data_IF_839045390227
#
_entry.id   IF_839045390227
#
_cell.length_a   1.000
_cell.length_b   1.000
_cell.length_c   1.000
_cell.angle_alpha   90.00
_cell.angle_beta   90.00
_cell.angle_gamma   90.00
#
_symmetry.space_group_name_H-M   'P 1'
#
loop_
_entity.id
_entity.type
_entity.pdbx_description
1 polymer ?
#
# COMPACT_ATOMS: atom_id res chain seq x y z
N UNK A 1 -15.04 -49.47 27.92
CA UNK A 1 -16.29 -49.09 27.34
C UNK A 1 -15.35 -48.31 26.62
N UNK A 2 -15.45 -49.31 25.16
CA UNK A 2 -15.90 -48.88 23.32
C UNK A 2 -17.14 -48.94 22.56
N UNK A 3 -17.49 -48.52 22.35
CA UNK A 3 -18.42 -48.43 20.94
C UNK A 3 -18.12 -47.90 19.81
N UNK A 4 -17.93 -48.25 19.26
CA UNK A 4 -18.37 -49.12 18.36
C UNK A 4 -19.23 -48.23 17.21
N UNK A 5 -19.02 -48.02 15.64
CA UNK A 5 -19.99 -47.79 14.93
C UNK A 5 -20.80 -48.29 14.24
N UNK A 6 -21.78 -47.99 14.05
CA UNK A 6 -22.79 -49.14 12.57
C UNK A 6 -22.65 -48.74 10.94
N UNK A 7 -22.29 -49.40 10.58
CA UNK A 7 -22.28 -49.51 8.80
C UNK A 7 -23.70 -49.61 8.54
N UNK A 8 -24.67 -49.09 8.07
CA UNK A 8 -25.72 -49.73 7.38
C UNK A 8 -26.57 -48.53 6.85
N UNK A 9 -26.72 -47.93 5.83
CA UNK A 9 -27.48 -47.49 4.46
C UNK A 9 -26.91 -47.16 3.40
N UNK A 10 -26.18 -48.16 2.59
CA UNK A 10 -26.13 -48.42 1.51
C UNK A 10 -27.02 -49.27 0.88
N UNK A 11 -27.89 -49.00 -0.02
CA UNK A 11 -28.79 -49.72 -0.98
C UNK A 11 -30.15 -49.25 -0.98
N UNK A 12 -30.15 -48.14 -2.02
CA UNK A 12 -31.54 -47.98 -2.96
C UNK A 12 -31.11 -47.02 -4.11
N UNK A 13 -30.11 -47.83 -5.24
CA UNK A 13 -30.81 -47.51 -6.91
C UNK A 13 -31.09 -46.39 -7.12
N UNK A 14 -30.59 -45.78 -8.16
CA UNK A 14 -29.83 -46.16 -8.94
C UNK A 14 -29.57 -45.10 -10.51
N UNK A 15 -28.64 -45.57 -11.24
CA UNK A 15 -28.40 -45.32 -12.68
C UNK A 15 -27.30 -44.08 -12.63
N UNK A 16 -25.99 -44.40 -13.94
CA UNK A 16 -25.24 -43.58 -13.99
C UNK A 16 -25.55 -43.25 -14.98
N UNK A 17 -25.51 -42.50 -15.90
CA UNK A 17 -24.90 -41.97 -17.34
C UNK A 17 -23.63 -41.73 -17.46
N UNK A 18 -22.36 -42.29 -17.86
CA UNK A 18 -21.41 -42.01 -18.57
C UNK A 18 -21.64 -40.57 -19.43
N UNK A 19 -21.38 -39.46 -19.07
CA UNK A 19 -21.33 -38.57 -20.75
C UNK A 19 -20.09 -37.55 -20.17
N UNK A 20 -19.54 -36.93 -21.29
CA UNK A 20 -18.38 -36.46 -21.28
C UNK A 20 -18.10 -35.12 -21.01
N UNK A 21 -17.11 -34.25 -20.73
CA UNK A 21 -16.27 -32.69 -20.91
C UNK A 21 -17.09 -32.00 -19.91
N UNK A 22 -15.81 -31.45 -19.52
CA UNK A 22 -16.00 -30.34 -18.49
C UNK A 22 -14.80 -30.35 -17.64
N UNK A 23 -13.70 -29.66 -18.13
CA UNK A 23 -12.88 -28.84 -16.82
C UNK A 23 -13.50 -27.82 -16.55
N UNK A 24 -14.00 -28.12 -15.26
CA UNK A 24 -14.56 -27.11 -13.99
C UNK A 24 -13.53 -26.38 -13.92
N UNK A 25 -13.65 -25.19 -14.58
CA UNK A 25 -12.36 -23.71 -14.44
C UNK A 25 -13.36 -22.88 -13.76
N UNK A 26 -13.08 -23.14 -12.21
CA UNK A 26 -13.52 -22.48 -10.81
C UNK A 26 -13.55 -21.16 -11.12
N UNK A 27 -14.38 -19.95 -11.54
CA UNK A 27 -14.35 -18.67 -12.16
C UNK A 27 -14.96 -18.39 -10.80
N UNK A 28 -13.91 -17.35 -10.37
CA UNK A 28 -13.41 -16.24 -9.62
C UNK A 28 -14.61 -15.29 -9.69
N UNK A 29 -15.91 -14.95 -8.89
CA UNK A 29 -16.56 -14.18 -9.15
C UNK A 29 -16.50 -12.35 -9.27
N UNK A 30 -17.04 -11.64 -10.15
CA UNK A 30 -16.89 -10.89 -10.55
C UNK A 30 -16.62 -9.05 -9.21
N UNK A 31 -16.39 -9.45 -8.20
CA UNK A 31 -16.53 -8.38 -6.73
C UNK A 31 -15.07 -7.43 -7.00
N UNK A 32 -14.37 -8.14 -7.90
CA UNK A 32 -13.04 -7.04 -8.57
C UNK A 32 -13.27 -5.79 -9.55
N UNK A 33 -14.43 -5.80 -10.16
CA UNK A 33 -14.74 -4.76 -10.56
C UNK A 33 -14.58 -3.63 -10.81
N UNK A 34 -15.08 -3.42 -9.30
CA UNK A 34 -15.55 -1.63 -9.12
C UNK A 34 -14.27 -0.49 -8.35
N UNK A 35 -12.85 -1.39 -8.00
CA UNK A 35 -12.23 -0.48 -7.18
C UNK A 35 -11.54 0.45 -8.28
N UNK A 36 -11.41 0.69 -9.54
CA UNK A 36 -10.93 1.23 -10.07
C UNK A 36 -12.14 2.98 -10.20
N UNK A 37 -13.02 2.82 -10.68
CA UNK A 37 -14.43 3.61 -10.32
C UNK A 37 -14.78 4.11 -8.47
N UNK A 38 -14.18 3.72 -7.33
CA UNK A 38 -14.14 4.20 -6.14
C UNK A 38 -12.66 4.92 -6.23
N UNK A 39 -11.68 4.71 -6.45
CA UNK A 39 -10.24 5.37 -6.52
C UNK A 39 -10.60 6.61 -7.64
N UNK A 40 -11.15 7.06 -8.47
CA UNK A 40 -11.14 8.01 -9.58
C UNK A 40 -12.81 8.58 -8.88
N UNK A 41 -13.39 8.34 -8.13
CA UNK A 41 -14.02 9.37 -7.34
C UNK A 41 -13.86 9.80 -6.23
N UNK A 42 -12.61 8.84 -5.55
CA UNK A 42 -12.56 9.33 -4.14
C UNK A 42 -11.05 10.48 -4.52
N UNK A 43 -10.29 10.11 -5.30
CA UNK A 43 -9.21 10.87 -6.15
C UNK A 43 -9.85 12.13 -6.41
N UNK A 44 -11.03 12.20 -6.89
CA UNK A 44 -11.50 13.69 -7.66
C UNK A 44 -12.24 14.52 -6.43
N UNK A 45 -12.14 14.12 -5.41
CA UNK A 45 -12.34 14.84 -4.16
C UNK A 45 -11.25 14.69 -3.65
N UNK A 46 -10.31 14.09 -3.60
CA UNK A 46 -9.31 13.90 -2.45
C UNK A 46 -8.55 15.30 -3.17
N UNK A 47 -8.09 15.27 -4.51
CA UNK A 47 -6.99 15.92 -4.98
C UNK A 47 -7.50 17.21 -4.48
N UNK A 48 -8.93 17.79 -3.92
CA UNK A 48 -9.62 18.84 -4.06
C UNK A 48 -9.74 19.55 -2.39
N UNK A 49 -9.24 18.87 -1.93
CA UNK A 49 -8.50 19.43 -0.42
C UNK A 49 -7.82 18.50 0.58
N UNK A 50 -6.48 18.77 0.84
CA UNK A 50 -5.87 17.99 1.11
C UNK A 50 -5.69 18.13 2.65
N UNK A 51 -7.10 18.36 3.06
CA UNK A 51 -7.82 18.06 4.70
C UNK A 51 -8.20 16.75 4.95
N UNK A 52 -8.48 15.83 4.60
CA UNK A 52 -8.76 14.58 4.51
C UNK A 52 -7.61 13.79 5.09
N UNK A 53 -6.37 13.92 4.84
CA UNK A 53 -4.84 13.24 5.39
C UNK A 53 -5.46 13.90 6.50
N UNK A 54 -5.77 15.20 6.89
CA UNK A 54 -5.94 15.10 8.71
C UNK A 54 -6.86 14.61 9.75
N UNK A 55 -7.74 14.48 8.57
CA UNK A 55 -9.14 13.22 9.23
C UNK A 55 -8.24 11.74 9.63
N UNK A 56 -7.57 11.33 9.20
CA UNK A 56 -6.70 10.36 9.55
C UNK A 56 -5.18 10.69 10.06
N UNK A 57 -5.03 11.89 10.96
CA UNK A 57 -3.84 12.04 11.84
C UNK A 57 -2.56 12.33 10.66
N UNK A 58 -2.22 12.48 9.69
CA UNK A 58 -1.62 12.80 9.17
C UNK A 58 -1.13 14.53 9.14
N UNK A 59 0.15 14.91 9.55
CA UNK A 59 0.62 16.59 8.86
C UNK A 59 0.26 16.72 7.67
N UNK A 60 -0.28 18.19 7.69
CA UNK A 60 -0.21 18.64 5.88
C UNK A 60 1.20 19.13 5.78
N UNK A 61 1.52 18.67 4.97
CA UNK A 61 2.79 19.43 4.09
C UNK A 61 1.61 20.97 3.40
N UNK A 62 2.50 21.57 3.48
CA UNK A 62 2.37 22.86 3.15
C UNK A 62 3.20 23.09 1.50
N UNK A 63 2.34 22.56 0.57
CA UNK A 63 2.76 22.60 -0.63
C UNK A 63 3.49 23.77 -1.63
N UNK A 64 3.90 24.16 -1.79
CA UNK A 64 4.21 25.32 -2.62
C UNK A 64 2.97 25.50 -3.94
N UNK A 65 2.76 26.88 -3.56
CA UNK A 65 1.85 27.09 -4.53
C UNK A 65 1.79 26.59 -6.10
N UNK A 66 1.23 26.50 -6.77
CA UNK A 66 1.42 26.30 -8.07
C UNK A 66 1.30 27.47 -8.83
N UNK A 67 2.82 28.06 -9.87
CA UNK A 67 2.49 28.73 -10.35
C UNK A 67 1.35 29.05 -10.90
N UNK A 68 1.00 30.39 -11.31
CA UNK A 68 -1.18 30.68 -11.58
C UNK A 68 -0.92 30.10 -13.30
N UNK A 69 -2.05 29.47 -13.22
CA UNK A 69 -2.25 29.35 -15.02
C UNK A 69 -2.56 27.94 -15.71
N UNK A 70 -3.98 27.71 -14.47
CA UNK A 70 -4.74 26.37 -15.71
C UNK A 70 -6.39 25.93 -14.74
N UNK A 71 -7.46 27.04 -15.59
CA UNK A 71 -8.61 26.43 -15.01
C UNK A 71 -9.09 24.62 -14.36
N UNK A 72 -10.04 24.85 -14.56
CA UNK A 72 -10.28 23.48 -13.77
C UNK A 72 -11.36 22.26 -15.18
N UNK A 73 -10.79 21.10 -14.68
CA UNK A 73 -10.87 20.08 -15.89
C UNK A 73 -12.37 19.40 -15.74
N UNK A 74 -13.13 19.65 -16.21
CA UNK A 74 -14.37 19.21 -16.42
C UNK A 74 -15.07 17.48 -16.21
N UNK A 75 -15.23 17.18 -15.22
CA UNK A 75 -15.61 16.00 -14.63
C UNK A 75 -16.45 14.85 -15.94
N UNK A 76 -16.56 15.26 -17.24
CA UNK A 76 -17.34 14.26 -18.17
C UNK A 76 -16.64 13.64 -18.95
N UNK A 77 -15.53 13.43 -18.75
CA UNK A 77 -14.56 12.71 -20.03
C UNK A 77 -14.35 10.91 -19.35
N UNK A 78 -14.17 10.61 -18.59
CA UNK A 78 -14.61 8.92 -17.91
C UNK A 78 -15.96 7.89 -18.29
N UNK A 79 -16.08 7.57 -18.85
CA UNK A 79 -17.16 6.42 -19.84
C UNK A 79 -16.03 5.75 -20.68
N UNK A 80 -16.48 4.42 -20.62
CA UNK A 80 -15.41 3.15 -21.55
C UNK A 80 -14.39 3.25 -20.72
N UNK A 81 -13.61 1.65 -20.41
CA UNK A 81 -14.17 0.53 -20.73
C UNK A 81 -14.45 -1.03 -19.71
N UNK A 82 -15.17 -0.91 -19.45
CA UNK A 82 -15.41 -2.85 -19.19
C UNK A 82 -14.73 -3.71 -19.63
N UNK A 83 -14.29 -4.51 -19.08
CA UNK A 83 -14.26 -6.04 -19.95
C UNK A 83 -12.97 -5.66 -21.27
N UNK A 84 -11.38 -6.58 -20.75
CA UNK A 84 -11.12 -7.18 -22.49
C UNK A 84 -9.77 -5.76 -22.65
N UNK A 85 -8.95 -6.25 -22.42
CA UNK A 85 -7.75 -5.50 -23.14
C UNK A 85 -7.28 -3.88 -22.83
N UNK A 86 -7.12 -4.00 -21.58
CA UNK A 86 -5.76 -2.90 -21.33
C UNK A 86 -5.12 -3.11 -20.01
N UNK A 87 -4.09 -3.59 -20.58
CA UNK A 87 -3.28 -4.16 -19.23
C UNK A 87 -1.90 -3.20 -19.24
N UNK A 88 -2.45 -2.01 -19.10
CA UNK A 88 -1.79 -0.59 -19.80
C UNK A 88 -1.01 0.15 -18.76
N UNK A 89 -1.71 -0.33 -16.92
CA UNK A 89 -1.46 0.84 -16.08
C UNK A 89 -0.64 -0.61 -14.67
N UNK A 90 0.26 0.12 -14.16
CA UNK A 90 0.92 -0.76 -13.27
C UNK A 90 2.40 -1.11 -13.98
N UNK A 91 2.40 -2.56 -13.24
CA UNK A 91 3.92 -2.95 -13.31
C UNK A 91 3.70 -3.88 -14.52
N UNK A 92 4.77 -3.83 -15.65
CA UNK A 92 5.65 -5.45 -16.77
C UNK A 92 6.60 -5.00 -16.61
N UNK A 93 7.31 -6.54 -16.79
CA UNK A 93 8.91 -6.68 -17.09
C UNK A 93 8.76 -7.36 -18.67
N UNK A 94 9.85 -6.01 -19.21
CA UNK A 94 10.04 -5.98 -20.92
C UNK A 94 11.45 -6.51 -20.85
N UNK A 95 11.94 -6.64 -21.53
CA UNK A 95 13.67 -6.35 -22.15
C UNK A 95 14.19 -5.74 -21.75
N UNK A 96 13.70 -4.04 -21.56
CA UNK A 96 14.56 -3.39 -21.13
C UNK A 96 14.63 -3.14 -19.73
N UNK A 97 13.89 -3.85 -18.59
CA UNK A 97 13.62 -3.60 -17.58
C UNK A 97 12.02 -3.82 -16.77
N UNK A 98 11.73 -3.25 -15.71
CA UNK A 98 10.13 -3.64 -15.27
C UNK A 98 9.68 -1.97 -16.04
N UNK A 99 8.93 -2.00 -16.88
CA UNK A 99 8.09 -0.95 -16.91
C UNK A 99 6.82 -0.43 -15.93
N UNK A 100 6.92 0.61 -15.87
CA UNK A 100 5.93 1.52 -14.44
C UNK A 100 4.97 2.51 -15.63
N UNK A 101 3.68 2.28 -15.97
CA UNK A 101 3.10 3.33 -16.42
C UNK A 101 1.91 3.99 -15.25
N UNK A 102 1.41 4.60 -15.46
CA UNK A 102 1.21 5.46 -13.82
C UNK A 102 0.38 7.03 -14.60
N UNK A 103 -1.27 6.78 -14.85
CA UNK A 103 -2.22 7.64 -15.21
C UNK A 103 -1.73 9.25 -13.71
N UNK A 104 -2.60 9.97 -14.98
CA UNK A 104 -2.35 11.29 -14.15
C UNK A 104 -2.40 11.25 -12.28
N UNK A 105 -3.91 11.22 -11.91
CA UNK A 105 -4.21 10.69 -10.54
C UNK A 105 -3.31 10.29 -9.90
N UNK A 106 -3.06 8.96 -10.40
CA UNK A 106 -2.30 7.55 -9.28
C UNK A 106 -0.92 8.46 -9.30
N UNK A 107 0.00 8.99 -10.05
CA UNK A 107 1.20 9.81 -10.09
C UNK A 107 1.12 10.84 -9.05
N UNK A 108 -0.16 11.49 -8.85
CA UNK A 108 -0.43 12.82 -8.29
C UNK A 108 -0.77 12.33 -6.88
N UNK A 109 -1.37 10.96 -6.49
CA UNK A 109 -1.76 10.51 -5.42
C UNK A 109 -0.48 10.25 -4.58
N UNK A 110 0.61 9.30 -5.23
CA UNK A 110 1.80 8.63 -4.83
C UNK A 110 2.92 9.50 -4.54
N UNK A 111 2.93 10.76 -5.46
CA UNK A 111 3.82 11.64 -4.81
C UNK A 111 3.26 12.54 -3.50
N UNK A 112 1.69 12.38 -3.41
CA UNK A 112 1.34 13.35 -2.50
C UNK A 112 1.54 12.86 -0.98
N UNK A 113 1.22 10.93 -0.91
CA UNK A 113 1.69 10.39 -0.26
C UNK A 113 3.34 10.47 0.13
N UNK A 114 4.07 9.85 -0.27
CA UNK A 114 5.31 10.00 -0.54
C UNK A 114 5.74 11.12 0.21
N UNK A 115 5.59 12.71 0.02
CA UNK A 115 5.92 13.78 0.65
C UNK A 115 5.41 14.00 2.54
N UNK A 116 4.26 13.28 2.59
CA UNK A 116 3.15 12.97 3.79
C UNK A 116 3.99 12.13 4.65
N UNK A 117 4.66 10.56 4.08
CA UNK A 117 5.53 9.70 4.56
C UNK A 117 6.97 10.29 4.85
N UNK A 118 7.61 10.91 4.53
CA UNK A 118 8.39 11.60 4.38
C UNK A 118 8.89 13.02 5.85
N UNK A 119 8.00 13.36 6.21
CA UNK A 119 7.30 13.94 7.45
C UNK A 119 6.97 13.13 8.27
N UNK A 120 6.25 11.63 8.21
CA UNK A 120 6.29 10.56 9.17
C UNK A 120 7.45 10.17 9.60
N UNK A 121 8.64 10.03 8.59
CA UNK A 121 10.28 9.22 8.89
C UNK A 121 10.92 9.80 9.28
N UNK A 122 11.26 11.51 9.54
CA UNK A 122 11.77 12.39 10.30
C UNK A 122 12.40 11.66 11.90
N UNK A 123 13.48 11.29 12.19
CA UNK A 123 14.12 11.08 13.01
C UNK A 123 14.29 12.22 13.83
N UNK A 124 13.50 11.77 15.70
CA UNK A 124 13.47 12.33 16.85
C UNK A 124 15.11 13.29 16.51
N UNK A 125 14.83 14.80 16.58
CA UNK A 125 16.03 15.36 17.14
C UNK A 125 17.08 14.98 18.12
N UNK A 126 18.39 15.04 17.62
CA UNK A 126 19.29 14.17 18.64
C UNK A 126 19.75 15.41 19.72
N UNK A 127 19.80 15.59 21.11
CA UNK A 127 19.52 16.79 21.78
C UNK A 127 21.74 16.41 22.08
N UNK A 128 22.25 15.65 22.30
CA UNK A 128 23.24 15.24 22.59
C UNK A 128 24.32 16.07 21.27
N UNK A 129 25.32 17.19 21.15
CA UNK A 129 25.78 17.50 19.77
C UNK A 129 26.84 16.73 19.31
N UNK A 130 27.53 16.06 20.32
CA UNK A 130 28.46 14.53 19.94
C UNK A 130 27.53 13.44 19.42
N UNK A 131 26.69 12.95 20.16
CA UNK A 131 25.80 12.16 19.42
C UNK A 131 25.60 12.78 18.00
N UNK A 132 24.73 13.87 17.79
CA UNK A 132 24.38 14.31 16.39
C UNK A 132 25.85 14.67 15.13
N UNK A 133 27.01 14.54 16.01
CA UNK A 133 28.38 14.85 14.94
C UNK A 133 28.60 13.28 14.74
N UNK A 134 28.38 12.45 15.44
CA UNK A 134 29.09 10.55 14.84
C UNK A 134 27.83 10.10 14.47
N UNK A 135 26.96 10.37 14.76
CA UNK A 135 25.59 9.50 14.36
C UNK A 135 25.32 8.13 15.00
N UNK A 136 26.27 8.18 16.24
CA UNK A 136 25.71 7.43 17.44
C UNK A 136 25.31 7.55 18.63
N UNK A 137 24.64 7.07 18.69
CA UNK A 137 23.63 7.81 20.32
C UNK A 137 23.94 6.41 21.50
N UNK A 138 24.50 6.82 22.40
CA UNK A 138 24.67 6.34 23.84
C UNK A 138 23.39 6.04 24.24
N UNK A 139 22.22 6.95 24.24
CA UNK A 139 20.80 6.29 24.77
C UNK A 139 20.06 5.94 23.65
N UNK A 140 19.00 4.87 24.05
CA UNK A 140 18.06 4.29 23.21
C UNK A 140 17.17 5.42 22.93
N UNK A 141 16.48 5.84 21.10
CA UNK A 141 15.49 6.52 21.91
C UNK A 141 14.66 5.78 22.23
N UNK A 142 13.22 6.63 22.47
CA UNK A 142 11.88 6.01 23.05
C UNK A 142 11.23 5.29 22.11
N UNK A 143 9.87 3.96 22.57
CA UNK A 143 9.45 3.25 21.49
C UNK A 143 8.87 4.61 20.65
N UNK A 144 8.50 4.50 19.26
CA UNK A 144 7.79 5.34 17.98
C UNK A 144 6.08 5.72 19.13
N UNK A 145 5.92 7.05 19.37
CA UNK A 145 4.60 7.20 20.10
C UNK A 145 3.71 6.82 18.75
N UNK A 146 4.27 6.93 17.32
CA UNK A 146 3.13 6.85 16.28
C UNK A 146 2.45 5.26 16.09
N UNK A 147 1.79 5.17 15.99
CA UNK A 147 1.49 3.38 15.90
C UNK A 147 2.10 2.91 14.17
N UNK A 148 1.66 4.01 13.41
CA UNK A 148 2.65 3.93 11.61
C UNK A 148 3.95 3.77 12.19
N UNK A 149 4.64 4.34 12.75
CA UNK A 149 6.14 4.72 13.01
C UNK A 149 6.47 3.09 13.27
N UNK A 150 5.49 2.69 14.40
CA UNK A 150 5.84 1.26 15.25
C UNK A 150 6.11 0.37 14.71
N UNK A 151 4.73 0.10 13.53
CA UNK A 151 4.48 -0.56 12.38
C UNK A 151 5.44 -1.06 11.37
N UNK A 152 6.51 0.26 10.68
CA UNK A 152 7.30 0.37 10.27
C UNK A 152 8.72 0.03 10.98
N UNK A 153 8.88 0.55 12.03
CA UNK A 153 10.14 -0.10 13.07
C UNK A 153 9.59 -1.36 13.97
N UNK A 154 9.20 -2.58 13.60
CA UNK A 154 9.17 -3.46 14.36
C UNK A 154 10.28 -3.67 15.31
N UNK A 155 9.84 -4.13 16.68
CA UNK A 155 10.69 -4.39 18.11
C UNK A 155 10.59 -6.06 17.75
N UNK A 156 11.93 -6.56 17.58
CA UNK A 156 12.34 -7.85 17.58
C UNK A 156 11.92 -8.83 18.93
N UNK A 157 12.32 -8.06 20.01
CA UNK A 157 12.76 -8.27 21.06
C UNK A 157 11.65 -7.82 21.73
N UNK A 158 10.09 -7.76 21.78
CA UNK A 158 9.08 -7.17 22.69
C UNK A 158 9.06 -7.79 24.21
N UNK A 159 9.62 -9.11 24.69
CA UNK A 159 9.43 -9.67 26.15
C UNK A 159 11.20 -9.27 26.39
N UNK A 160 11.95 -8.36 25.96
CA UNK A 160 13.07 -8.18 26.75
C UNK A 160 13.21 -6.81 26.42
N UNK A 161 12.89 -6.05 27.21
CA UNK A 161 13.40 -4.10 27.53
C UNK A 161 14.68 -3.79 26.84
N UNK A 162 15.82 -4.61 27.59
CA UNK A 162 16.72 -4.42 27.26
C UNK A 162 17.57 -4.33 25.96
N UNK A 163 17.50 -5.84 25.48
CA UNK A 163 17.54 -5.87 23.90
C UNK A 163 16.84 -5.00 23.42
N UNK A 164 15.53 -4.07 23.72
CA UNK A 164 14.54 -3.64 22.76
C UNK A 164 15.29 -2.19 22.46
N UNK A 165 15.82 -2.11 23.75
CA UNK A 165 16.77 -0.55 23.90
C UNK A 165 17.91 -1.12 23.56
N UNK A 166 18.38 -2.32 23.33
CA UNK A 166 20.30 -2.03 22.49
C UNK A 166 19.98 -2.28 20.55
N UNK A 167 18.45 -2.95 20.25
CA UNK A 167 18.48 -2.65 19.01
C UNK A 167 18.14 -1.38 18.69
N UNK A 168 16.90 -0.63 19.21
CA UNK A 168 16.63 1.08 18.85
C UNK A 168 17.74 1.55 18.75
N UNK A 169 18.85 1.81 19.74
CA UNK A 169 20.00 2.57 20.16
C UNK A 169 20.68 2.64 18.46
N UNK A 170 21.13 0.95 18.06
CA UNK A 170 21.92 0.78 17.05
C UNK A 170 21.04 1.18 15.98
N UNK A 171 20.03 0.77 15.44
CA UNK A 171 19.40 0.61 14.42
C UNK A 171 18.13 1.53 13.76
N UNK A 172 17.51 2.31 15.06
CA UNK A 172 16.24 2.90 14.74
C UNK A 172 16.56 4.40 13.41
N UNK A 173 17.77 5.15 13.66
CA UNK A 173 18.49 5.97 13.13
C UNK A 173 18.65 5.11 11.36
N UNK A 174 19.54 4.07 11.51
CA UNK A 174 19.31 3.49 10.73
C UNK A 174 18.17 3.56 9.70
N UNK A 175 17.51 3.18 10.12
CA UNK A 175 16.16 1.84 9.83
C UNK A 175 15.64 3.36 8.70
N UNK A 176 15.32 4.35 9.58
CA UNK A 176 14.92 5.73 8.98
C UNK A 176 15.38 6.35 8.01
N UNK A 177 16.53 5.87 8.09
CA UNK A 177 17.33 6.61 6.32
C UNK A 177 17.30 5.99 5.51
N UNK A 178 17.45 4.66 5.56
CA UNK A 178 17.06 3.79 4.45
C UNK A 178 15.73 3.84 4.15
N UNK A 179 14.54 3.86 4.74
CA UNK A 179 13.57 4.17 4.27
C UNK A 179 12.97 5.27 3.59
N UNK A 180 13.84 6.73 4.42
CA UNK A 180 13.81 7.80 3.70
C UNK A 180 14.27 8.00 2.15
N UNK A 181 15.67 7.35 2.10
CA UNK A 181 16.55 7.14 1.04
C UNK A 181 15.96 6.77 -0.10
N UNK A 182 14.91 5.75 0.32
CA UNK A 182 14.13 4.85 -0.70
C UNK A 182 13.15 5.44 -1.34
N UNK A 183 12.32 6.39 -0.48
CA UNK A 183 10.73 7.26 -0.94
C UNK A 183 11.81 8.35 -1.52
N UNK A 184 12.78 8.95 -1.46
CA UNK A 184 13.26 10.16 -1.84
C UNK A 184 13.74 9.78 -3.47
N UNK A 185 14.66 8.50 -3.71
CA UNK A 185 14.30 8.20 -4.92
C UNK A 185 13.34 7.53 -5.53
N UNK A 186 12.12 7.27 -5.35
CA UNK A 186 10.95 6.40 -5.67
C UNK A 186 10.40 8.29 -6.17
N UNK A 187 10.31 9.18 -5.24
CA UNK A 187 9.65 10.90 -5.67
C UNK A 187 10.58 11.24 -6.72
N UNK A 188 11.28 11.06 -7.03
CA UNK A 188 12.38 11.63 -7.45
C UNK A 188 12.32 11.19 -9.30
N UNK A 189 11.87 9.63 -9.27
CA UNK A 189 11.68 8.62 -10.21
C UNK A 189 10.07 8.43 -10.74
N UNK A 190 9.04 9.51 -9.91
CA UNK A 190 7.99 9.46 -10.49
C UNK A 190 7.86 9.98 -11.73
N UNK A 191 7.11 9.02 -13.22
CA UNK A 191 7.21 9.70 -13.93
C UNK A 191 6.32 10.80 -14.02
N UNK A 192 6.34 12.04 -15.50
CA UNK A 192 5.27 12.59 -15.51
C UNK A 192 4.31 11.85 -15.60
N UNK A 193 2.64 12.60 -15.93
CA UNK A 193 1.63 12.04 -16.03
C UNK A 193 1.47 11.44 -17.22
N UNK A 194 0.95 9.70 -17.63
CA UNK A 194 1.06 9.32 -18.89
C UNK A 194 2.12 8.91 -19.40
N UNK A 195 3.52 9.44 -19.02
CA UNK A 195 4.92 8.77 -19.20
C UNK A 195 5.35 7.76 -18.35
N UNK A 196 6.26 6.49 -19.24
CA UNK A 196 6.40 5.76 -18.76
C UNK A 196 7.67 5.62 -18.14
N UNK A 197 8.08 4.70 -16.71
CA UNK A 197 9.25 4.86 -16.22
C UNK A 197 10.09 3.13 -16.51
N UNK A 198 11.00 3.23 -16.41
CA UNK A 198 12.08 1.93 -16.70
C UNK A 198 12.72 1.74 -15.43
N UNK A 199 11.90 0.68 -14.80
CA UNK A 199 13.16 0.01 -13.43
C UNK A 199 14.19 -0.19 -13.77
N UNK A 200 14.98 -0.62 -12.94
CA UNK A 200 15.90 -1.86 -13.23
C UNK A 200 16.04 -3.04 -11.45
N UNK A 201 16.82 -3.71 -11.72
CA UNK A 201 16.07 -4.82 -9.74
C UNK A 201 16.91 -3.66 -8.83
N UNK A 202 17.55 -2.83 -8.20
CA UNK A 202 17.84 -2.15 -7.79
C UNK A 202 16.54 -0.47 -7.02
N UNK A 203 16.02 -0.53 -8.24
CA UNK A 203 14.91 0.59 -8.52
C UNK A 203 13.70 -0.14 -8.13
N UNK A 204 13.61 -1.33 -8.78
CA UNK A 204 12.40 -2.23 -8.31
C UNK A 204 12.06 -2.36 -6.53
N UNK A 205 13.54 -2.85 -5.79
CA UNK A 205 13.37 -2.94 -4.81
C UNK A 205 13.17 -1.79 -3.72
N UNK A 206 13.52 -0.34 -4.23
CA UNK A 206 13.26 0.70 -3.45
C UNK A 206 11.76 0.68 -3.81
N UNK A 207 10.77 0.44 -4.97
CA UNK A 207 9.71 1.23 -5.60
C UNK A 207 8.83 -0.67 -4.38
N UNK A 208 9.17 -1.32 -4.35
CA UNK A 208 8.66 -2.65 -3.27
C UNK A 208 8.48 -2.12 -1.64
N UNK A 209 9.78 -1.31 -1.46
CA UNK A 209 10.00 -0.85 0.11
C UNK A 209 8.80 0.21 0.25
N UNK A 210 8.96 1.47 -0.62
CA UNK A 210 7.89 2.29 -0.57
C UNK A 210 6.53 1.85 -0.32
N UNK A 211 5.83 1.05 -1.75
CA UNK A 211 4.69 0.96 -1.72
C UNK A 211 4.60 -0.15 -0.43
N UNK A 212 4.91 -0.99 0.11
CA UNK A 212 4.84 -1.43 1.03
C UNK A 212 4.96 -0.62 2.03
N UNK A 213 5.77 0.73 2.67
CA UNK A 213 5.71 1.66 3.70
C UNK A 213 4.16 2.34 4.09
N UNK A 214 4.14 2.73 2.39
CA UNK A 214 2.57 3.07 2.39
C UNK A 214 1.33 2.45 2.96
N UNK A 215 1.48 1.56 2.23
CA UNK A 215 0.35 0.25 2.57
C UNK A 215 0.31 -0.20 3.64
N UNK A 216 1.84 0.02 4.82
CA UNK A 216 1.83 -0.20 6.28
C UNK A 216 0.49 0.67 6.87
N UNK A 217 1.03 2.22 6.91
CA UNK A 217 1.03 3.50 6.94
C UNK A 217 -0.44 3.32 7.11
N UNK A 218 -1.19 3.39 5.62
CA UNK A 218 -2.35 3.79 5.58
C UNK A 218 -3.12 2.30 6.58
N UNK A 219 -2.78 0.75 6.17
CA UNK A 219 -3.51 -0.27 7.17
C UNK A 219 -3.79 0.11 8.70
N UNK A 220 -2.38 1.15 8.99
CA UNK A 220 -2.44 1.42 10.43
C UNK A 220 -3.59 2.31 10.94
N UNK A 221 -3.62 3.43 10.12
CA UNK A 221 -4.65 4.34 10.16
C UNK A 221 -6.13 3.64 10.00
N UNK A 222 -5.91 2.88 8.96
CA UNK A 222 -7.61 2.19 8.85
C UNK A 222 -8.02 1.05 10.22
N UNK A 223 -7.30 1.25 10.68
CA UNK A 223 -7.10 0.06 11.91
C UNK A 223 -6.98 -1.25 11.72
N UNK A 224 -6.14 -2.01 10.83
CA UNK A 224 -5.85 -2.99 10.39
C UNK A 224 -5.01 -4.16 10.62
N UNK A 225 -5.89 -4.76 11.85
CA UNK A 225 -4.62 -5.42 12.39
C UNK A 225 -4.23 -6.93 12.09
N UNK A 226 -5.71 -7.45 11.28
CA UNK A 226 -5.91 -8.92 10.95
C UNK A 226 -6.38 -8.64 9.94
N UNK A 227 -6.81 -10.63 9.72
CA UNK A 227 -7.52 -10.36 8.05
C UNK A 227 -9.14 -9.96 8.01
N UNK A 228 -9.43 -10.53 9.48
CA UNK A 228 -11.67 -9.71 9.37
C UNK A 228 -11.49 -8.44 9.25
N UNK A 229 -10.50 -7.41 10.00
CA UNK A 229 -10.50 -6.11 9.79
C UNK A 229 -10.05 -6.00 8.38
N UNK A 230 -9.18 -6.36 7.55
CA UNK A 230 -9.05 -6.16 6.24
C UNK A 230 -10.26 -6.69 5.37
N UNK A 231 -11.05 -7.47 5.51
CA UNK A 231 -12.35 -7.73 4.45
C UNK A 231 -13.37 -7.16 4.90
N UNK A 232 -13.66 -6.46 6.45
CA UNK A 232 -14.53 -5.53 6.20
C UNK A 232 -14.06 -4.10 5.67
N UNK A 233 -13.02 -4.05 5.12
CA UNK A 233 -13.10 -2.36 3.79
C UNK A 233 -13.87 -2.78 2.57
N UNK A 234 -14.40 -4.02 2.35
CA UNK A 234 -14.95 -4.48 1.54
C UNK A 234 -16.97 -4.44 1.59
N UNK A 235 -17.02 -4.13 2.65
CA UNK A 235 -18.57 -3.93 3.25
C UNK A 235 -18.57 -2.48 3.75
N UNK A 236 -17.91 -2.06 3.66
CA UNK A 236 -17.95 -0.35 3.72
C UNK A 236 -19.42 0.32 3.07
N UNK A 237 -20.33 0.74 3.93
CA UNK A 237 -21.68 1.50 3.66
C UNK A 237 -21.17 2.81 2.42
N UNK A 238 -22.16 3.24 1.55
CA UNK A 238 -22.04 4.85 1.11
C UNK A 238 -21.75 5.62 1.97
N UNK A 239 -21.11 6.35 1.46
CA UNK A 239 -21.08 7.49 3.05
C UNK A 239 -19.81 7.36 3.98
N UNK A 240 -19.02 5.77 4.15
CA UNK A 240 -18.22 5.43 5.41
C UNK A 240 -17.04 6.98 5.20
N UNK A 241 -16.35 6.98 6.25
CA UNK A 241 -15.42 8.18 6.03
C UNK A 241 -13.91 7.11 5.75
N UNK A 242 -13.62 5.89 6.03
CA UNK A 242 -12.79 5.31 5.30
C UNK A 242 -12.37 5.15 4.53
N UNK A 243 -14.03 5.48 3.35
CA UNK A 243 -13.77 4.49 2.24
C UNK A 243 -12.48 5.17 1.13
N UNK A 244 -11.89 6.52 1.37
CA UNK A 244 -11.34 7.19 0.47
C UNK A 244 -9.82 6.50 0.88
N UNK A 245 -9.65 6.30 1.98
CA UNK A 245 -8.43 5.96 2.48
C UNK A 245 -8.19 4.32 2.21
N UNK A 246 -9.65 3.76 2.50
CA UNK A 246 -9.59 1.98 2.11
C UNK A 246 -9.57 2.00 0.49
N UNK A 247 -9.52 2.82 -0.27
CA UNK A 247 -9.57 2.66 -2.20
C UNK A 247 -8.04 3.13 -2.81
N UNK A 248 -7.45 3.69 -1.58
CA UNK A 248 -5.93 4.01 -1.51
C UNK A 248 -5.21 2.70 -1.40
N UNK A 249 -5.43 2.05 -0.05
CA UNK A 249 -4.82 1.21 0.77
C UNK A 249 -4.83 -0.11 -0.28
N UNK A 250 -5.98 -0.24 -0.95
CA UNK A 250 -6.58 -0.93 -1.97
C UNK A 250 -5.49 -1.25 -3.27
N UNK A 251 -5.46 -0.04 -3.71
CA UNK A 251 -4.58 0.36 -5.14
C UNK A 251 -2.93 0.36 -4.35
N UNK A 252 -2.95 0.67 -3.67
CA UNK A 252 -0.95 0.46 -3.27
C UNK A 252 -0.84 -0.97 -2.84
N UNK A 253 -1.65 -1.80 -2.58
CA UNK A 253 -1.60 -3.34 -2.40
C UNK A 253 -1.51 -4.27 -3.75
N UNK A 254 -2.44 -3.72 -4.88
CA UNK A 254 -2.73 -4.02 -6.01
C UNK A 254 -1.17 -3.88 -7.00
N UNK A 255 -0.69 -2.35 -6.76
CA UNK A 255 0.79 -2.27 -6.99
C UNK A 255 2.11 -3.04 -6.90
N UNK A 256 1.81 -3.50 -5.15
CA UNK A 256 3.03 -4.02 -4.15
C UNK A 256 2.93 -5.86 -5.12
N UNK A 257 1.58 -5.95 -4.87
CA UNK A 257 1.12 -7.69 -5.93
C UNK A 257 1.73 -7.52 -7.05
N UNK A 258 1.24 -6.57 -8.19
CA UNK A 258 1.90 -6.33 -9.64
C UNK A 258 3.27 -6.51 -9.58
N UNK A 259 3.86 -5.67 -9.08
CA UNK A 259 5.67 -5.81 -8.81
C UNK A 259 6.00 -6.98 -7.86
N UNK A 260 5.59 -7.43 -7.50
CA UNK A 260 6.08 -8.58 -6.89
C UNK A 260 6.16 -9.81 -7.80
N UNK A 261 5.07 -9.78 -8.57
CA UNK A 261 4.99 -10.84 -9.35
C UNK A 261 5.56 -10.54 -10.64
N UNK A 262 5.99 -9.76 -10.84
CA UNK A 262 7.08 -9.16 -12.39
C UNK A 262 8.79 -9.52 -11.70
N UNK A 263 8.55 -9.43 -10.27
CA UNK A 263 10.00 -10.13 -10.13
C UNK A 263 10.27 -11.14 -9.90
N UNK A 264 9.55 -12.12 -9.96
CA UNK A 264 9.44 -13.78 -9.82
C UNK A 264 9.63 -14.49 -11.47
#
# INVERSE_FOLDING_TARGET
MAAELPSSRWAALGRRPRGSGGRVARALPAAVRDSRLLVLSALGVVAVTGGWLRAVGLPSVQSARPAAGRGPVPLVALRTTTQGWMRVNGFRRTRAGIELRLPRPESTLLTELLEQVDGLLQAPPVDDPLEALVGLRDTAPPPPEDPAVARLLPDPYPDDPMASGDFRRRRTDEALARKRDAAARVLAAIPAPGDVLILDEEAAQDWLTVLNDLRLVLGTRLGLTDDESTEELHDLVPGDPRRPIAAVYGFLTELLDELTRTLL
#
